data_IF_531962522746
#
_entry.id   IF_531962522746
#
_cell.length_a   1.000
_cell.length_b   1.000
_cell.length_c   1.000
_cell.angle_alpha   90.00
_cell.angle_beta   90.00
_cell.angle_gamma   90.00
#
_symmetry.space_group_name_H-M   'P 1'
#
loop_
_entity.id
_entity.type
_entity.pdbx_description
1 polymer ?
#
# COMPACT_ATOMS: atom_id res chain seq x y z
N UNK A 1 -93.35 -12.48 -22.55
CA UNK A 1 -93.15 -11.04 -21.87
C UNK A 1 -93.08 -12.15 -20.23
N UNK A 2 -91.36 -11.76 -19.66
CA UNK A 2 -90.14 -11.21 -20.29
C UNK A 2 -88.77 -11.75 -19.80
N UNK A 3 -88.06 -11.63 -20.16
CA UNK A 3 -86.94 -12.92 -20.32
C UNK A 3 -86.04 -12.00 -18.79
N UNK A 4 -85.42 -12.99 -18.30
CA UNK A 4 -84.86 -12.63 -16.77
C UNK A 4 -83.29 -11.85 -17.31
N UNK A 5 -83.07 -10.76 -16.06
CA UNK A 5 -81.86 -9.48 -16.91
C UNK A 5 -80.62 -10.60 -16.59
N UNK A 6 -80.12 -9.77 -17.34
CA UNK A 6 -78.47 -10.06 -17.20
C UNK A 6 -77.62 -9.67 -16.09
N UNK A 7 -76.75 -10.32 -15.77
CA UNK A 7 -75.93 -9.89 -14.58
C UNK A 7 -74.80 -9.19 -15.26
N UNK A 8 -74.39 -7.75 -14.58
CA UNK A 8 -73.57 -6.82 -15.04
C UNK A 8 -72.55 -7.04 -14.88
N UNK A 9 -71.81 -6.80 -15.73
CA UNK A 9 -69.59 -6.27 -15.97
C UNK A 9 -69.76 -5.42 -14.69
N UNK A 10 -69.38 -5.69 -13.29
CA UNK A 10 -68.82 -4.96 -12.78
C UNK A 10 -67.84 -5.44 -11.62
N UNK A 11 -66.77 -6.17 -11.79
CA UNK A 11 -66.08 -6.05 -10.69
C UNK A 11 -64.51 -6.38 -11.24
N UNK A 12 -63.58 -5.71 -12.22
CA UNK A 12 -63.10 -5.30 -12.47
C UNK A 12 -62.45 -4.10 -11.45
N UNK A 13 -62.02 -4.50 -10.48
CA UNK A 13 -61.40 -4.12 -9.54
C UNK A 13 -60.51 -3.51 -10.28
N UNK A 14 -60.19 -2.41 -10.71
CA UNK A 14 -59.22 -1.59 -11.63
C UNK A 14 -57.80 -1.11 -9.85
N UNK A 15 -57.64 -2.43 -9.91
CA UNK A 15 -56.22 -2.54 -9.22
C UNK A 15 -54.94 -1.63 -9.85
N UNK A 16 -54.92 -0.31 -9.53
CA UNK A 16 -53.84 0.20 -10.55
C UNK A 16 -52.65 -0.58 -9.47
N UNK A 17 -51.93 -1.46 -10.76
CA UNK A 17 -51.07 -2.08 -10.43
C UNK A 17 -50.09 -0.78 -10.72
N UNK A 18 -49.64 -0.50 -9.33
CA UNK A 18 -48.62 0.69 -9.06
C UNK A 18 -47.26 -0.41 -9.02
N UNK A 19 -46.69 -0.58 -10.11
CA UNK A 19 -45.74 -0.35 -11.11
C UNK A 19 -45.16 -0.01 -10.67
N UNK A 20 -44.53 0.37 -9.89
CA UNK A 20 -43.45 1.28 -9.23
C UNK A 20 -42.20 1.28 -10.24
N UNK A 21 -42.48 1.91 -11.21
CA UNK A 21 -40.99 2.42 -12.39
C UNK A 21 -40.15 3.06 -11.42
N UNK A 22 -39.58 1.85 -10.31
CA UNK A 22 -38.27 2.61 -10.54
C UNK A 22 -37.33 3.40 -11.08
N UNK A 23 -37.54 5.17 -10.35
CA UNK A 23 -37.00 5.84 -11.46
C UNK A 23 -35.47 5.14 -11.66
N UNK A 24 -35.38 5.00 -12.83
CA UNK A 24 -33.77 4.58 -12.56
C UNK A 24 -33.28 5.49 -12.24
N UNK A 25 -32.15 5.60 -11.42
CA UNK A 25 -31.56 6.38 -10.42
C UNK A 25 -30.68 7.22 -11.29
N UNK A 26 -31.36 8.42 -11.58
CA UNK A 26 -30.60 9.42 -12.30
C UNK A 26 -29.43 10.21 -11.66
N UNK A 27 -29.35 9.82 -10.18
CA UNK A 27 -28.11 9.90 -9.66
C UNK A 27 -27.12 8.93 -10.70
N UNK A 28 -26.81 9.39 -11.88
CA UNK A 28 -24.95 9.27 -11.66
C UNK A 28 -24.52 9.99 -11.16
N UNK A 29 -24.35 9.90 -9.60
CA UNK A 29 -23.15 9.82 -8.97
C UNK A 29 -22.05 10.66 -9.69
N UNK A 30 -21.94 12.24 -9.54
CA UNK A 30 -21.24 12.93 -9.88
C UNK A 30 -19.71 12.64 -9.65
N UNK A 31 -19.04 11.96 -9.92
CA UNK A 31 -18.01 11.41 -9.75
C UNK A 31 -16.99 13.30 -9.08
N UNK A 32 -16.88 13.15 -7.69
CA UNK A 32 -16.53 13.67 -7.52
C UNK A 32 -14.75 13.91 -7.40
N UNK A 33 -14.23 15.28 -8.14
CA UNK A 33 -12.80 15.14 -7.92
C UNK A 33 -12.23 14.83 -6.45
N UNK A 34 -11.05 14.37 -6.26
CA UNK A 34 -10.46 14.27 -5.07
C UNK A 34 -10.15 15.56 -4.65
N UNK A 35 -10.14 16.12 -3.32
CA UNK A 35 -10.12 17.16 -2.93
C UNK A 35 -9.18 17.43 -1.59
N UNK A 36 -7.67 17.10 -2.28
CA UNK A 36 -6.64 16.97 -1.58
C UNK A 36 -6.12 17.58 -0.17
N UNK A 37 -6.79 18.97 -0.09
CA UNK A 37 -6.33 20.43 0.26
C UNK A 37 -7.23 20.03 1.79
N UNK A 38 -8.94 19.76 1.58
CA UNK A 38 -9.58 19.46 2.88
C UNK A 38 -9.38 18.10 3.26
N UNK A 39 -8.47 17.30 3.07
CA UNK A 39 -7.75 16.03 3.67
C UNK A 39 -7.25 16.64 5.30
N UNK A 40 -6.41 17.51 5.97
CA UNK A 40 -5.87 17.66 6.64
C UNK A 40 -5.07 16.69 7.73
N UNK A 41 -4.18 16.84 6.05
CA UNK A 41 -2.98 15.99 6.41
C UNK A 41 -1.24 16.90 6.61
N UNK A 42 -0.83 16.58 7.57
CA UNK A 42 0.32 17.28 8.26
C UNK A 42 1.24 17.28 6.71
N UNK A 43 1.61 18.93 6.94
CA UNK A 43 2.58 19.26 5.44
C UNK A 43 3.59 17.97 5.58
N UNK A 44 4.19 17.78 4.32
CA UNK A 44 4.99 16.61 3.85
C UNK A 44 4.38 15.31 3.98
N UNK A 45 3.36 15.06 4.30
CA UNK A 45 2.57 13.41 4.36
C UNK A 45 2.92 13.22 3.22
N UNK A 46 3.42 12.15 2.50
CA UNK A 46 3.33 11.64 1.47
C UNK A 46 4.51 11.33 0.49
N UNK A 47 5.06 12.46 1.17
CA UNK A 47 6.59 12.54 0.41
C UNK A 47 7.36 11.57 0.74
N UNK A 48 7.36 10.95 1.47
CA UNK A 48 8.15 9.78 1.87
C UNK A 48 7.04 8.49 2.12
N UNK A 49 8.17 7.43 1.49
CA UNK A 49 7.14 6.36 1.44
C UNK A 49 7.73 4.99 1.30
N UNK A 50 8.08 4.69 2.63
CA UNK A 50 8.86 3.26 2.90
C UNK A 50 8.56 2.06 2.78
N UNK A 51 9.32 0.95 2.53
CA UNK A 51 8.59 0.09 2.29
C UNK A 51 9.63 -0.93 3.07
N UNK A 52 9.08 -1.91 3.64
CA UNK A 52 9.32 -2.85 4.81
C UNK A 52 10.00 -4.38 4.25
N UNK A 53 10.00 -5.02 4.30
CA UNK A 53 10.73 -6.58 4.58
C UNK A 53 10.90 -7.35 5.46
N UNK A 54 10.31 -8.15 5.56
CA UNK A 54 10.48 -9.75 6.13
C UNK A 54 11.74 -10.27 6.70
N UNK A 55 12.18 -10.30 6.61
CA UNK A 55 14.12 -10.86 6.11
C UNK A 55 13.81 -12.44 5.91
N UNK A 56 12.71 -13.42 6.62
CA UNK A 56 12.77 -14.64 5.93
C UNK A 56 11.63 -14.80 5.38
N UNK A 57 10.47 -14.48 5.18
CA UNK A 57 9.42 -14.48 4.11
C UNK A 57 9.11 -14.18 2.97
N UNK A 58 10.02 -12.86 2.96
CA UNK A 58 10.20 -11.72 2.30
C UNK A 58 8.66 -10.97 2.12
N UNK A 59 8.08 -10.87 3.33
CA UNK A 59 6.64 -10.32 2.84
C UNK A 59 6.73 -8.54 3.21
N UNK A 60 5.70 -7.86 2.55
CA UNK A 60 6.06 -6.47 2.18
C UNK A 60 5.13 -5.43 2.90
N UNK A 61 5.77 -4.68 3.56
CA UNK A 61 4.85 -3.97 4.35
C UNK A 61 5.25 -1.85 3.80
N UNK A 62 4.46 -1.43 2.90
CA UNK A 62 4.12 -0.04 3.03
C UNK A 62 3.59 0.92 4.24
N UNK A 63 4.52 2.10 4.53
CA UNK A 63 4.44 3.09 5.07
C UNK A 63 4.70 4.49 5.06
N UNK A 64 4.16 5.66 5.33
CA UNK A 64 4.66 6.57 5.35
C UNK A 64 5.39 7.38 6.58
N UNK A 65 5.30 6.43 7.21
CA UNK A 65 6.50 7.01 8.49
C UNK A 65 7.46 5.61 8.59
N UNK A 66 8.71 6.12 8.73
CA UNK A 66 10.04 4.88 9.32
C UNK A 66 9.89 4.19 10.24
N UNK A 67 8.76 4.18 11.09
CA UNK A 67 8.81 3.39 12.23
C UNK A 67 7.52 2.80 11.90
N UNK A 68 7.28 1.63 11.90
CA UNK A 68 6.53 0.34 11.65
C UNK A 68 5.65 0.36 12.92
N UNK A 69 4.37 0.65 12.28
CA UNK A 69 3.48 0.39 13.61
C UNK A 69 2.47 -0.63 13.32
N UNK A 70 2.77 -1.78 14.34
CA UNK A 70 1.86 -2.78 14.14
C UNK A 70 0.85 -3.03 13.93
N UNK A 71 -0.50 -2.46 14.30
CA UNK A 71 -1.79 -2.47 13.89
C UNK A 71 -2.43 -1.81 12.62
N UNK A 72 -1.08 -0.90 12.32
CA UNK A 72 -1.39 -0.36 10.76
C UNK A 72 -0.61 -1.31 9.42
N UNK A 73 0.43 -1.92 10.14
CA UNK A 73 1.08 -2.74 9.06
C UNK A 73 -0.10 -4.25 9.39
N UNK A 74 -0.01 -5.02 10.19
CA UNK A 74 -1.17 -5.84 10.23
C UNK A 74 -2.10 -6.22 9.24
N UNK A 75 -2.45 -5.20 9.26
CA UNK A 75 -3.82 -5.16 8.27
C UNK A 75 -3.54 -5.05 6.92
N UNK A 76 -2.36 -4.82 6.47
CA UNK A 76 -2.12 -4.72 4.67
C UNK A 76 -1.86 -7.12 4.57
N UNK A 77 -1.41 -7.51 5.74
CA UNK A 77 -1.09 -8.79 5.28
C UNK A 77 -2.35 -9.49 5.66
N UNK A 78 -2.57 -10.36 4.16
CA UNK A 78 -3.65 -11.29 4.11
C UNK A 78 -3.58 -12.29 5.05
N UNK A 79 -4.47 -13.23 5.19
CA UNK A 79 -4.42 -14.53 5.68
C UNK A 79 -4.26 -15.60 4.45
N UNK A 80 -2.72 -15.96 4.32
CA UNK A 80 -2.30 -16.90 3.63
C UNK A 80 -2.51 -18.58 3.87
N UNK A 81 -2.65 -18.45 5.11
CA UNK A 81 -2.54 -20.26 5.33
C UNK A 81 -2.19 -20.13 7.29
N UNK A 82 -2.05 -20.91 7.44
CA UNK A 82 -1.98 -21.23 9.01
C UNK A 82 -0.55 -20.56 9.77
N UNK A 83 -0.34 -20.02 10.63
CA UNK A 83 1.14 -19.56 10.71
C UNK A 83 1.98 -18.79 9.90
N UNK A 84 1.22 -18.06 8.62
CA UNK A 84 1.43 -17.13 7.74
C UNK A 84 2.21 -15.94 8.36
N UNK A 85 0.70 -15.69 8.79
CA UNK A 85 1.07 -13.92 9.64
C UNK A 85 1.02 -14.13 10.87
N UNK A 86 1.90 -13.82 11.37
CA UNK A 86 2.47 -13.44 12.72
C UNK A 86 1.14 -12.64 13.49
N UNK A 87 0.67 -13.00 14.97
CA UNK A 87 -0.19 -11.69 15.70
C UNK A 87 0.61 -10.65 15.84
N UNK A 88 1.99 -10.60 16.23
CA UNK A 88 2.18 -9.13 16.53
C UNK A 88 3.70 -9.35 15.54
N UNK A 89 4.01 -7.65 15.06
CA UNK A 89 5.64 -7.55 14.52
C UNK A 89 6.15 -7.91 15.37
N UNK A 90 7.48 -8.30 14.91
CA UNK A 90 8.75 -8.18 15.75
C UNK A 90 10.12 -7.46 14.83
N UNK A 91 10.66 -6.81 15.95
CA UNK A 91 11.31 -5.60 15.05
C UNK A 91 12.46 -6.45 14.43
N UNK A 92 12.77 -7.27 14.64
CA UNK A 92 14.44 -8.40 14.29
C UNK A 92 13.81 -8.73 13.15
N UNK A 93 12.58 -8.56 12.91
CA UNK A 93 12.14 -9.63 11.30
C UNK A 93 11.99 -8.95 9.97
N UNK A 94 11.94 -7.00 10.52
CA UNK A 94 10.89 -6.58 9.83
C UNK A 94 12.60 -5.26 9.16
N UNK A 95 13.08 -5.05 8.30
CA UNK A 95 14.39 -4.39 7.57
C UNK A 95 13.65 -3.25 6.97
N UNK A 96 13.53 -1.99 6.74
CA UNK A 96 13.60 -1.28 5.72
C UNK A 96 14.25 -1.54 4.50
N UNK A 97 13.75 -1.77 3.54
CA UNK A 97 14.12 -2.19 2.13
C UNK A 97 14.30 -1.30 1.31
N UNK A 98 13.16 -0.34 0.91
CA UNK A 98 13.30 0.67 0.08
C UNK A 98 12.81 2.28 1.09
N UNK A 99 13.19 3.44 0.23
CA UNK A 99 12.56 4.58 0.53
C UNK A 99 11.98 5.31 -0.79
N UNK A 100 11.32 5.44 -1.34
CA UNK A 100 10.74 6.38 -2.07
C UNK A 100 11.04 7.79 -1.61
N UNK A 101 11.40 8.99 -2.23
CA UNK A 101 11.03 10.59 -1.78
C UNK A 101 11.00 11.15 -3.60
N UNK A 102 10.06 11.48 -2.81
CA UNK A 102 9.32 12.70 -3.95
C UNK A 102 9.69 13.93 -3.50
N UNK A 103 9.82 14.99 -4.57
CA UNK A 103 9.97 16.59 -4.30
C UNK A 103 9.53 16.92 -3.64
N UNK A 104 9.64 17.99 -2.67
CA UNK A 104 8.84 19.08 -1.62
C UNK A 104 7.79 19.70 -1.74
N UNK A 105 6.67 19.37 -1.38
CA UNK A 105 5.26 19.55 -2.14
C UNK A 105 4.17 18.46 -2.69
N UNK A 106 5.29 17.68 -3.34
CA UNK A 106 4.72 16.26 -4.09
C UNK A 106 3.46 15.19 -3.42
N UNK A 107 3.36 15.56 -2.30
CA UNK A 107 3.00 14.40 -1.02
C UNK A 107 1.47 13.86 -1.67
N UNK A 108 0.41 14.61 -2.55
CA UNK A 108 -0.55 14.53 -2.99
C UNK A 108 -0.18 13.23 -3.86
N UNK A 109 1.02 13.62 -4.75
CA UNK A 109 1.06 12.29 -5.88
C UNK A 109 1.88 11.61 -4.92
N UNK A 110 2.74 11.58 -4.05
CA UNK A 110 2.75 10.33 -3.27
C UNK A 110 1.85 9.35 -2.68
N UNK A 111 0.41 10.10 -1.55
CA UNK A 111 -0.51 9.39 -1.53
C UNK A 111 -1.12 8.69 -2.29
N UNK A 112 -1.29 9.06 -3.77
CA UNK A 112 -1.71 8.32 -4.89
C UNK A 112 -0.73 6.94 -5.09
N UNK A 113 0.20 7.21 -5.39
CA UNK A 113 1.31 6.09 -5.38
C UNK A 113 1.19 5.06 -4.46
N UNK A 114 1.25 5.53 -2.86
CA UNK A 114 0.84 4.45 -1.64
C UNK A 114 -0.17 4.05 -2.14
N UNK A 115 -1.22 4.32 -2.52
CA UNK A 115 -2.55 3.99 -2.61
C UNK A 115 -2.42 2.70 -3.80
N UNK A 116 -1.84 3.07 -4.74
CA UNK A 116 -1.47 2.24 -6.28
C UNK A 116 -0.82 0.96 -5.45
N UNK A 117 0.72 1.24 -5.01
CA UNK A 117 1.48 -0.31 -4.34
C UNK A 117 0.02 -0.71 -3.58
N UNK A 118 -0.30 -0.41 -3.07
CA UNK A 118 -1.40 -1.44 -1.88
C UNK A 118 -2.23 -1.87 -2.68
N UNK A 119 -2.64 -1.66 -3.58
CA UNK A 119 -3.85 -1.89 -4.49
C UNK A 119 -2.84 -3.01 -5.14
N UNK A 120 -1.96 -2.49 -6.21
CA UNK A 120 -1.21 -4.05 -7.21
C UNK A 120 -1.21 -5.14 -5.87
N UNK A 121 -0.29 -5.27 -4.25
CA UNK A 121 0.32 -6.01 -3.97
C UNK A 121 -1.20 -6.61 -3.34
N UNK A 122 -2.36 -6.13 -2.99
CA UNK A 122 -3.13 -6.93 -2.48
C UNK A 122 -3.60 -7.89 -3.81
N UNK A 123 -3.67 -7.04 -5.26
CA UNK A 123 -3.93 -8.09 -6.17
C UNK A 123 -2.98 -9.06 -6.35
N UNK A 124 -1.93 -8.95 -6.18
CA UNK A 124 -0.93 -10.27 -6.32
C UNK A 124 -1.04 -11.08 -5.46
N UNK A 125 -1.44 -10.68 -4.18
CA UNK A 125 -2.21 -11.70 -2.96
C UNK A 125 -3.39 -12.72 -3.52
N UNK A 126 -4.04 -11.86 -4.12
CA UNK A 126 -6.10 -12.08 -4.29
C UNK A 126 -6.09 -12.68 -5.42
N UNK A 127 -5.68 -11.85 -6.56
CA UNK A 127 -5.73 -12.05 -8.34
C UNK A 127 -4.40 -12.97 -9.09
N UNK A 128 -4.64 -14.01 -8.99
CA UNK A 128 -3.12 -14.81 -9.46
C UNK A 128 -3.56 -14.76 -10.57
N UNK A 129 -4.43 -14.58 -11.49
CA UNK A 129 -4.38 -14.60 -13.38
C UNK A 129 -3.24 -15.71 -13.45
N UNK A 130 -2.50 -15.16 -14.55
CA UNK A 130 -1.48 -16.08 -15.22
C UNK A 130 -1.00 -16.98 -14.49
N UNK A 131 -0.87 -17.33 -13.03
CA UNK A 131 0.18 -17.87 -11.86
C UNK A 131 -1.06 -18.78 -11.31
N UNK A 132 -2.44 -18.41 -11.40
CA UNK A 132 -3.34 -19.13 -10.70
C UNK A 132 -3.32 -21.02 -11.43
N UNK A 133 -2.94 -21.31 -12.56
CA UNK A 133 -2.51 -22.92 -12.61
C UNK A 133 -1.62 -23.09 -11.72
N UNK A 134 -0.42 -22.78 -11.60
CA UNK A 134 0.75 -22.91 -10.99
C UNK A 134 0.76 -23.61 -9.12
N UNK A 135 -0.14 -22.50 -8.69
CA UNK A 135 -0.85 -21.99 -7.57
C UNK A 135 -1.75 -22.94 -7.30
N UNK A 136 -2.33 -23.77 -8.06
CA UNK A 136 -3.36 -24.63 -7.86
C UNK A 136 -2.53 -25.61 -7.71
N UNK A 137 -1.56 -26.67 -8.52
CA UNK A 137 -0.96 -27.66 -8.47
C UNK A 137 0.02 -27.47 -7.13
N UNK A 138 0.30 -26.20 -6.79
CA UNK A 138 0.88 -26.55 -5.50
C UNK A 138 0.28 -27.14 -4.48
N UNK A 139 0.68 -27.71 -3.00
CA UNK A 139 0.11 -27.91 -1.96
C UNK A 139 -0.06 -26.44 -1.17
N UNK A 140 -0.87 -26.58 -0.14
CA UNK A 140 -1.90 -25.44 0.23
C UNK A 140 -0.39 -24.55 1.16
N UNK A 141 0.51 -25.36 2.00
CA UNK A 141 1.51 -24.58 2.54
C UNK A 141 2.37 -24.28 1.78
N UNK A 142 2.78 -24.84 0.88
CA UNK A 142 4.10 -24.38 -0.02
C UNK A 142 3.28 -23.24 -0.89
N UNK A 143 2.12 -23.27 -1.18
CA UNK A 143 1.36 -21.45 -1.89
C UNK A 143 1.17 -20.71 -1.40
N UNK A 144 0.90 -21.09 0.69
CA UNK A 144 1.06 -20.10 1.20
C UNK A 144 2.14 -19.56 1.23
N UNK A 145 3.03 -19.99 1.69
CA UNK A 145 4.56 -19.64 1.63
C UNK A 145 4.79 -18.63 0.31
N UNK A 146 4.87 -19.40 -0.81
CA UNK A 146 4.75 -18.92 -1.91
C UNK A 146 4.07 -17.43 -2.10
N UNK A 147 2.89 -16.82 -2.05
CA UNK A 147 2.04 -15.46 -1.82
C UNK A 147 2.51 -15.17 -0.55
N UNK A 148 3.41 -15.55 0.43
CA UNK A 148 3.75 -14.56 0.93
C UNK A 148 5.25 -13.68 0.75
N UNK A 149 6.11 -14.44 -0.20
CA UNK A 149 7.19 -13.70 -0.97
C UNK A 149 6.85 -13.14 -2.23
N UNK A 150 6.49 -11.72 -1.46
CA UNK A 150 6.16 -10.75 -2.36
C UNK A 150 6.97 -9.74 -2.58
N UNK A 151 8.32 -9.83 -2.31
CA UNK A 151 9.81 -9.26 -2.08
C UNK A 151 9.39 -8.60 -3.92
N UNK A 152 9.88 -9.37 -4.78
CA UNK A 152 10.43 -9.35 -6.09
C UNK A 152 9.03 -8.45 -6.77
N UNK A 153 7.89 -9.21 -6.51
CA UNK A 153 6.40 -8.41 -7.57
C UNK A 153 6.43 -6.80 -6.61
N UNK A 154 6.58 -6.63 -5.34
CA UNK A 154 6.82 -5.12 -4.80
C UNK A 154 7.72 -4.72 -5.32
N UNK A 155 9.12 -4.37 -6.37
CA UNK A 155 9.49 -4.08 -6.78
C UNK A 155 9.40 -3.65 -8.21
N UNK A 156 8.81 -4.62 -8.63
CA UNK A 156 8.15 -4.94 -9.79
C UNK A 156 7.14 -3.55 -10.13
N UNK A 157 6.10 -3.75 -8.85
CA UNK A 157 4.83 -2.48 -8.59
C UNK A 157 5.26 -1.11 -8.53
N UNK A 158 7.15 -1.22 -7.69
CA UNK A 158 7.41 0.14 -7.72
C UNK A 158 8.10 0.71 -8.92
N UNK A 159 8.18 0.00 -9.80
CA UNK A 159 9.30 0.51 -11.32
C UNK A 159 7.40 0.41 -11.86
N UNK A 160 6.70 -0.17 -12.37
CA UNK A 160 5.39 -0.21 -12.68
C UNK A 160 4.19 1.41 -12.39
N UNK A 161 4.44 1.57 -11.01
CA UNK A 161 3.68 2.89 -10.58
C UNK A 161 4.39 3.99 -10.55
N UNK A 162 5.54 4.08 -10.45
CA UNK A 162 6.63 5.15 -10.39
C UNK A 162 6.32 5.83 -12.51
N UNK A 163 5.92 4.32 -13.55
CA UNK A 163 6.07 4.58 -14.71
C UNK A 163 4.93 5.17 -14.94
N UNK A 164 4.00 5.68 -14.29
CA UNK A 164 2.59 5.73 -14.30
C UNK A 164 1.18 4.61 -14.42
N UNK A 165 1.75 3.60 -13.74
CA UNK A 165 0.62 2.49 -14.04
C UNK A 165 -0.33 2.68 -12.76
N UNK A 166 -1.35 2.00 -13.18
CA UNK A 166 -2.58 2.27 -12.64
C UNK A 166 -3.63 3.28 -13.06
N UNK A 167 -5.06 3.16 -12.68
CA UNK A 167 -5.97 4.24 -13.31
C UNK A 167 -5.98 4.96 -12.41
N UNK A 168 -6.28 6.98 -12.89
CA UNK A 168 -5.86 7.52 -11.77
C UNK A 168 -4.64 7.75 -11.26
N UNK A 169 -3.75 6.86 -11.49
CA UNK A 169 -2.09 7.52 -11.06
C UNK A 169 -2.09 8.88 -11.25
N UNK A 170 -1.67 9.78 -10.06
CA UNK A 170 -1.05 11.20 -10.22
C UNK A 170 0.48 11.34 -10.58
N UNK A 171 0.95 10.45 -10.64
CA UNK A 171 2.52 10.96 -10.73
C UNK A 171 2.48 10.92 -12.74
N UNK A 172 1.82 11.07 -13.02
CA UNK A 172 1.49 10.95 -14.71
C UNK A 172 1.00 13.01 -14.62
N UNK A 173 1.31 13.79 -14.78
CA UNK A 173 0.92 15.35 -14.72
C UNK A 173 -0.14 14.65 -15.97
N UNK A 174 -1.23 15.49 -15.44
CA UNK A 174 -2.55 15.45 -16.80
C UNK A 174 -1.81 16.90 -17.70
N UNK A 175 -1.57 16.37 -18.73
CA UNK A 175 -1.83 17.18 -19.55
C UNK A 175 -2.84 16.34 -20.91
N UNK A 176 -3.99 17.35 -20.68
CA UNK A 176 -5.46 17.01 -21.66
C UNK A 176 -5.08 16.48 -22.94
N UNK A 177 -3.39 16.06 -23.07
CA UNK A 177 -3.05 15.83 -24.80
C UNK A 177 -2.56 14.52 -25.64
N UNK A 178 -3.65 14.04 -26.13
CA UNK A 178 -3.42 12.17 -26.64
C UNK A 178 -1.78 11.54 -26.80
N UNK A 179 -1.51 12.67 -27.03
CA UNK A 179 0.30 12.22 -27.62
C UNK A 179 1.50 13.00 -27.27
N UNK A 180 1.38 13.89 -26.02
CA UNK A 180 2.28 14.28 -25.87
C UNK A 180 3.53 13.12 -24.38
N UNK A 181 4.58 12.96 -24.28
CA UNK A 181 5.28 12.23 -23.72
C UNK A 181 4.52 12.34 -22.38
N UNK A 182 4.99 11.41 -21.48
CA UNK A 182 3.61 11.74 -20.01
C UNK A 182 4.70 12.48 -19.52
N UNK A 183 5.02 13.45 -18.77
CA UNK A 183 5.58 14.64 -17.82
C UNK A 183 5.50 13.83 -16.89
N UNK A 184 6.43 12.43 -16.02
CA UNK A 184 6.16 12.11 -14.78
C UNK A 184 7.22 12.82 -14.09
N UNK A 185 6.52 12.89 -13.06
CA UNK A 185 7.10 13.35 -11.41
C UNK A 185 8.46 12.72 -11.39
N UNK A 186 9.52 13.48 -10.70
CA UNK A 186 10.64 13.05 -10.39
C UNK A 186 10.39 12.49 -9.55
N UNK A 187 11.02 11.10 -8.75
CA UNK A 187 11.43 10.25 -7.99
C UNK A 187 12.42 9.64 -7.41
N UNK A 188 13.13 9.99 -6.13
CA UNK A 188 14.45 9.17 -6.03
C UNK A 188 14.10 7.80 -5.14
N UNK A 189 14.52 6.57 -5.55
CA UNK A 189 14.20 5.61 -4.95
C UNK A 189 16.05 5.03 -4.10
N UNK A 190 15.88 4.74 -3.12
CA UNK A 190 17.38 4.58 -1.93
C UNK A 190 16.70 3.12 -1.39
N UNK A 191 18.13 2.53 -1.98
CA UNK A 191 17.58 1.06 -1.80
C UNK A 191 18.61 0.70 -0.76
N UNK A 192 18.29 0.06 0.11
CA UNK A 192 19.32 -1.12 1.31
C UNK A 192 20.28 -1.86 0.13
N UNK A 193 20.10 -2.81 -0.58
CA UNK A 193 20.82 -3.76 -1.24
C UNK A 193 20.43 -3.53 -2.66
N UNK A 194 21.73 -3.33 -3.26
CA UNK A 194 21.70 -2.51 -4.40
C UNK A 194 21.15 -3.71 -5.58
N UNK A 195 21.01 -4.99 -5.41
CA UNK A 195 20.47 -6.53 -6.05
C UNK A 195 18.96 -6.12 -5.48
N UNK A 196 18.40 -5.40 -5.21
CA UNK A 196 17.11 -5.65 -4.95
C UNK A 196 16.68 -4.63 -6.05
N UNK A 197 17.44 -4.03 -6.88
CA UNK A 197 16.33 -3.08 -8.35
C UNK A 197 16.47 -3.90 -9.28
N UNK A 198 16.76 -5.54 -9.26
CA UNK A 198 17.27 -5.73 -10.15
C UNK A 198 16.03 -6.87 -10.56
N UNK A 199 15.22 -6.78 -9.71
CA UNK A 199 13.72 -7.85 -10.07
C UNK A 199 13.07 -6.80 -10.93
N UNK A 200 12.88 -5.66 -10.84
CA UNK A 200 12.66 -5.09 -11.93
C UNK A 200 12.76 -4.91 -13.53
N UNK A 201 12.61 -5.51 -14.62
CA UNK A 201 13.23 -5.56 -16.28
C UNK A 201 13.92 -4.38 -16.28
N UNK A 202 12.91 -3.11 -16.48
CA UNK A 202 12.81 -1.63 -16.68
C UNK A 202 12.66 -0.95 -15.80
N UNK A 203 13.15 0.49 -16.18
CA UNK A 203 12.79 1.47 -14.90
C UNK A 203 12.51 2.72 -16.26
N UNK A 204 11.32 3.28 -15.57
CA UNK A 204 11.19 5.20 -16.24
C UNK A 204 12.18 6.59 -15.80
N UNK A 205 12.45 6.79 -16.72
CA UNK A 205 13.98 7.67 -16.83
C UNK A 205 13.30 8.61 -15.90
N UNK A 206 12.14 8.98 -15.01
CA UNK A 206 12.05 9.94 -14.27
C UNK A 206 12.68 10.07 -12.40
N UNK A 207 12.96 8.19 -12.34
CA UNK A 207 13.46 7.59 -11.73
C UNK A 207 15.04 7.92 -10.73
N UNK A 208 15.36 8.22 -9.95
CA UNK A 208 16.89 8.26 -9.87
C UNK A 208 16.96 7.08 -9.01
N UNK A 209 17.64 6.79 -8.56
CA UNK A 209 18.42 5.07 -7.79
C UNK A 209 19.74 5.55 -6.73
N UNK A 210 19.36 5.44 -5.73
CA UNK A 210 20.46 5.61 -4.30
C UNK A 210 20.90 4.58 -3.51
N UNK A 211 21.94 4.16 -3.37
CA UNK A 211 22.15 3.39 -2.03
C UNK A 211 22.30 3.94 -0.78
N UNK A 212 21.68 3.17 0.30
CA UNK A 212 21.93 3.64 1.65
C UNK A 212 20.37 4.47 1.95
N UNK A 213 19.96 3.68 2.76
CA UNK A 213 18.82 4.42 3.44
C UNK A 213 18.69 6.02 3.84
N UNK A 214 18.57 7.15 3.97
CA UNK A 214 19.16 8.31 4.66
C UNK A 214 18.89 8.48 5.93
N UNK A 215 17.70 8.08 6.39
CA UNK A 215 17.70 7.73 8.01
C UNK A 215 18.39 7.00 9.07
N UNK A 216 18.47 5.72 8.27
CA UNK A 216 19.30 4.52 8.50
C UNK A 216 20.65 5.06 9.24
N UNK A 217 20.90 5.53 8.33
CA UNK A 217 22.82 6.10 8.17
C UNK A 217 22.97 7.65 9.42
N UNK A 218 21.87 8.06 9.73
CA UNK A 218 22.27 9.46 10.47
C UNK A 218 21.70 8.14 12.19
N UNK A 219 21.37 7.28 12.23
CA UNK A 219 20.81 6.79 13.41
C UNK A 219 22.26 5.85 13.70
N UNK A 220 22.83 5.19 12.80
CA UNK A 220 24.20 4.48 13.08
C UNK A 220 25.53 5.43 13.51
N UNK A 221 25.43 6.75 12.68
CA UNK A 221 26.27 7.69 13.17
C UNK A 221 26.21 8.57 14.59
N UNK A 222 25.12 8.56 15.48
CA UNK A 222 25.12 8.72 16.58
C UNK A 222 25.37 7.68 17.86
N UNK A 223 25.42 6.44 17.24
CA UNK A 223 25.40 5.40 18.01
C UNK A 223 27.02 5.45 18.28
N UNK A 224 28.12 5.61 17.81
CA UNK A 224 29.04 5.70 17.97
C UNK A 224 30.13 6.49 18.81
N UNK A 225 29.34 7.58 19.19
CA UNK A 225 29.61 8.67 19.94
C UNK A 225 29.78 8.72 20.90
N UNK A 226 28.98 7.75 22.03
CA UNK A 226 29.34 8.06 23.49
C UNK A 226 29.59 6.58 24.21
N UNK A 227 30.67 6.84 24.22
CA UNK A 227 31.65 5.87 25.41
C UNK A 227 32.26 6.74 26.51
N UNK A 228 31.21 7.44 27.22
CA UNK A 228 32.66 8.22 28.66
C UNK A 228 33.11 7.27 29.63
N UNK A 229 34.60 6.67 29.20
CA UNK A 229 35.21 6.25 30.14
C UNK A 229 35.63 7.11 31.47
N UNK A 230 34.23 6.74 32.09
CA UNK A 230 34.28 7.24 33.82
C UNK A 230 33.70 6.56 34.59
N UNK A 231 33.72 4.84 34.58
CA UNK A 231 33.64 3.99 35.83
C UNK A 231 35.14 3.53 36.30
N UNK A 232 35.85 3.91 36.55
CA UNK A 232 37.11 3.03 37.53
C UNK A 232 37.66 4.50 38.05
N UNK A 233 36.99 4.74 39.09
CA UNK A 233 37.26 5.39 40.72
C UNK A 233 36.12 4.42 41.53
N UNK A 234 36.78 3.65 42.18
CA UNK A 234 35.95 2.99 43.64
C UNK A 234 36.11 3.65 44.84
N UNK A 235 35.19 4.36 45.54
CA UNK A 235 34.79 4.87 46.63
C UNK A 235 35.10 3.80 47.59
N UNK A 236 36.23 3.58 48.80
CA UNK A 236 36.09 3.16 50.21
C UNK A 236 34.88 2.92 50.80
N UNK A 237 34.64 1.56 51.34
CA UNK A 237 33.65 1.64 52.31
C UNK A 237 34.10 1.88 53.57
N UNK A 238 33.64 3.03 54.45
CA UNK A 238 33.99 3.06 56.04
C UNK A 238 33.08 2.40 57.14
N UNK A 239 33.99 1.82 57.18
CA UNK A 239 32.93 1.01 58.08
C UNK A 239 32.92 1.62 59.62
N UNK A 240 31.89 1.51 60.29
CA UNK A 240 31.54 1.77 61.49
C UNK A 240 31.28 1.11 62.67
N UNK A 241 32.16 1.35 63.91
CA UNK A 241 32.43 0.44 64.88
C UNK A 241 31.16 0.50 65.67
N UNK A 242 30.43 -0.38 66.82
CA UNK A 242 29.21 -0.70 67.63
C UNK A 242 29.22 0.71 68.61
#
# INVERSE_FOLDING_TARGET
MNPVPAFPVSRLSMGLARIAIRPASTYRGRYKQPQPEKTGFEPGHGEQIWIFNHIMSNQIIYSHTPVLYSNRALRQLPFNGKKTKHPKLRKDYWKPMALIQFAEGAGVVGQSVFQKLREFRRLHELSWGHQADDFLHMDRQRRGEALNDQKANAVADVAAVLGGAGRGNKIAAVEDGQDSAKNLVEATVYWADARDREFATAWSSNITHELGIPELVAVEEEVDVEIPEEAAQGKPVEATPA
#
